data_IF_722923351765
#
_entry.id   IF_722923351765
#
_cell.length_a   1.000
_cell.length_b   1.000
_cell.length_c   1.000
_cell.angle_alpha   90.00
_cell.angle_beta   90.00
_cell.angle_gamma   90.00
#
_symmetry.space_group_name_H-M   'P 1'
#
loop_
_entity.id
_entity.type
_entity.pdbx_description
1 polymer ?
#
# COMPACT_ATOMS: atom_id res chain seq x y z
N UNK A 1 -31.15 29.50 -37.08
CA UNK A 1 -29.51 29.16 -36.85
C UNK A 1 -29.81 29.27 -35.36
N UNK A 2 -29.90 28.23 -34.50
CA UNK A 2 -29.52 28.26 -33.13
C UNK A 2 -28.88 27.26 -32.84
N UNK A 3 -27.02 27.78 -32.58
CA UNK A 3 -25.80 26.74 -32.19
C UNK A 3 -26.64 26.54 -30.96
N UNK A 4 -26.44 25.22 -30.78
CA UNK A 4 -26.41 24.97 -28.97
C UNK A 4 -24.78 24.35 -29.03
N UNK A 5 -24.29 25.39 -27.70
CA UNK A 5 -23.48 24.90 -26.95
C UNK A 5 -23.19 23.58 -26.22
N UNK A 6 -22.58 22.60 -27.00
CA UNK A 6 -22.63 20.92 -26.06
C UNK A 6 -20.93 21.68 -25.33
N UNK A 7 -21.66 22.07 -23.73
CA UNK A 7 -20.05 22.52 -22.73
C UNK A 7 -19.46 20.98 -22.28
N UNK A 8 -18.60 20.84 -22.40
CA UNK A 8 -17.70 20.21 -22.39
C UNK A 8 -17.31 19.53 -20.66
N UNK A 9 -18.65 18.96 -19.94
CA UNK A 9 -17.97 18.70 -18.59
C UNK A 9 -17.01 17.91 -18.48
N UNK A 10 -15.77 18.31 -18.16
CA UNK A 10 -14.11 17.70 -17.94
C UNK A 10 -13.81 18.05 -16.62
N UNK A 11 -14.28 18.27 -15.69
CA UNK A 11 -14.01 18.85 -14.21
C UNK A 11 -14.18 18.24 -12.79
N UNK A 12 -15.53 17.64 -12.78
CA UNK A 12 -16.06 16.69 -11.70
C UNK A 12 -15.65 15.38 -11.19
N UNK A 13 -14.81 14.70 -11.98
CA UNK A 13 -14.16 13.46 -11.31
C UNK A 13 -12.92 13.83 -10.60
N UNK A 14 -12.20 15.11 -10.52
CA UNK A 14 -11.17 15.11 -10.18
C UNK A 14 -11.39 15.57 -8.52
N UNK A 15 -12.27 16.36 -8.77
CA UNK A 15 -13.05 17.10 -6.91
C UNK A 15 -13.48 15.62 -5.89
N UNK A 16 -14.12 14.36 -6.88
CA UNK A 16 -14.26 13.52 -5.75
C UNK A 16 -13.68 12.71 -5.64
N UNK A 17 -12.67 12.24 -6.14
CA UNK A 17 -11.42 11.26 -5.63
C UNK A 17 -11.00 11.82 -4.45
N UNK A 18 -10.36 13.43 -4.17
CA UNK A 18 -9.99 14.01 -3.41
C UNK A 18 -11.03 13.97 -1.74
N UNK A 19 -11.84 14.23 -2.36
CA UNK A 19 -12.77 14.54 -1.37
C UNK A 19 -13.23 13.11 -0.73
N UNK A 20 -13.27 11.97 -1.60
CA UNK A 20 -13.27 10.36 -1.17
C UNK A 20 -11.64 10.30 -0.27
N UNK A 21 -10.77 10.65 -0.78
CA UNK A 21 -9.40 10.19 0.18
C UNK A 21 -9.72 10.91 1.42
N UNK A 22 -10.23 12.46 1.98
CA UNK A 22 -10.18 12.77 3.06
C UNK A 22 -11.45 11.97 4.04
N UNK A 23 -12.13 12.16 3.56
CA UNK A 23 -13.85 11.66 3.89
C UNK A 23 -13.33 10.07 4.83
N UNK A 24 -12.58 8.60 3.79
CA UNK A 24 -12.35 7.39 4.18
C UNK A 24 -11.36 7.18 4.35
N UNK A 25 -9.71 7.79 4.11
CA UNK A 25 -8.83 6.92 4.05
C UNK A 25 -8.11 8.04 5.29
N UNK A 26 -8.14 9.29 5.48
CA UNK A 26 -7.61 10.45 6.27
C UNK A 26 -7.54 10.05 7.44
N UNK A 27 -8.14 9.06 8.27
CA UNK A 27 -8.37 8.90 9.93
C UNK A 27 -7.08 8.08 9.99
N UNK A 28 -6.95 6.77 8.83
CA UNK A 28 -5.82 6.15 9.18
C UNK A 28 -4.19 6.78 8.38
N UNK A 29 -4.42 6.94 7.20
CA UNK A 29 -3.10 7.18 6.63
C UNK A 29 -3.45 8.75 6.06
N UNK A 30 -1.91 9.03 6.71
CA UNK A 30 -1.69 10.67 6.15
C UNK A 30 -1.37 10.64 4.25
N UNK A 31 -2.44 11.86 4.13
CA UNK A 31 -2.01 11.96 2.63
C UNK A 31 -1.14 12.94 1.92
N UNK A 32 -0.98 14.06 3.08
CA UNK A 32 0.06 14.76 2.95
C UNK A 32 1.50 13.87 3.23
N UNK A 33 2.85 15.13 2.43
CA UNK A 33 3.82 14.95 2.62
C UNK A 33 4.53 15.78 3.31
N UNK A 34 6.07 15.55 3.60
CA UNK A 34 6.57 14.85 3.24
C UNK A 34 6.23 13.23 4.69
N UNK A 35 6.66 12.23 4.13
CA UNK A 35 6.36 11.32 5.08
C UNK A 35 7.01 12.24 6.51
N UNK A 36 6.79 11.01 8.02
CA UNK A 36 7.30 10.94 8.92
C UNK A 36 8.89 11.50 9.01
N UNK A 37 9.07 12.79 10.04
CA UNK A 37 10.94 12.54 10.19
C UNK A 37 11.16 12.20 11.24
N UNK A 38 10.40 11.87 12.20
CA UNK A 38 10.72 11.48 13.81
C UNK A 38 10.05 10.10 13.79
N UNK A 39 10.61 9.67 15.13
CA UNK A 39 10.11 8.01 15.46
C UNK A 39 8.66 8.30 16.46
N UNK A 40 8.37 9.75 17.23
CA UNK A 40 7.57 9.78 17.70
C UNK A 40 6.09 10.25 16.83
N UNK A 41 6.58 11.24 15.14
CA UNK A 41 5.51 11.26 14.51
C UNK A 41 5.18 9.44 13.92
N UNK A 42 6.01 8.81 13.71
CA UNK A 42 5.88 7.54 12.96
C UNK A 42 5.03 6.53 13.87
N UNK A 43 5.50 6.73 15.50
CA UNK A 43 4.51 6.01 16.60
C UNK A 43 3.37 6.74 16.69
N UNK A 44 2.92 7.46 16.28
CA UNK A 44 1.13 7.86 16.15
C UNK A 44 0.09 7.32 14.99
N UNK A 45 1.33 6.87 14.35
CA UNK A 45 0.47 6.35 12.86
C UNK A 45 -0.60 5.10 13.20
N UNK A 46 -1.33 5.21 12.60
CA UNK A 46 -2.41 3.68 12.34
C UNK A 46 -2.42 2.92 10.88
N UNK A 47 -1.93 3.58 9.79
CA UNK A 47 -1.46 3.01 8.49
C UNK A 47 -0.31 3.46 7.72
N UNK A 48 0.25 3.08 7.03
CA UNK A 48 0.97 3.82 6.45
C UNK A 48 0.86 5.13 5.16
N UNK A 49 1.54 6.10 4.96
CA UNK A 49 1.58 7.35 4.59
C UNK A 49 1.18 6.84 3.04
N UNK A 50 0.01 7.66 2.13
CA UNK A 50 -0.35 7.68 1.17
C UNK A 50 0.33 8.69 0.44
N UNK A 51 1.47 9.55 0.96
CA UNK A 51 1.98 10.86 -0.09
C UNK A 51 3.05 10.59 -1.27
N UNK A 52 3.43 8.90 -1.04
CA UNK A 52 4.38 8.77 -2.53
C UNK A 52 3.51 7.67 -3.41
N UNK A 53 2.12 7.08 -3.39
CA UNK A 53 1.32 6.63 -3.82
C UNK A 53 1.26 6.29 -5.12
N UNK A 54 1.83 7.62 -5.77
CA UNK A 54 2.09 8.08 -7.26
C UNK A 54 3.58 6.95 -7.60
N UNK A 55 4.48 7.22 -6.98
CA UNK A 55 5.72 6.50 -7.33
C UNK A 55 5.26 4.79 -6.84
N UNK A 56 5.28 4.61 -6.04
CA UNK A 56 5.37 3.23 -5.38
C UNK A 56 3.82 2.35 -5.91
N UNK A 57 2.73 2.10 -6.13
CA UNK A 57 1.77 1.22 -6.78
C UNK A 57 1.25 1.67 -8.24
N UNK A 58 1.16 0.65 -8.85
CA UNK A 58 0.61 0.23 -10.08
C UNK A 58 -1.19 0.77 -10.14
N UNK A 59 -1.53 0.91 -10.92
CA UNK A 59 -2.80 1.92 -10.73
C UNK A 59 -3.84 0.78 -10.77
N UNK A 60 -3.65 -0.19 -11.85
CA UNK A 60 -4.44 -1.28 -11.98
C UNK A 60 -4.67 -2.46 -10.71
N UNK A 61 -3.41 -2.21 -10.15
CA UNK A 61 -3.10 -3.83 -8.49
C UNK A 61 -4.23 -2.17 -7.58
N UNK A 62 -3.80 -1.22 -7.81
CA UNK A 62 -4.34 -0.35 -6.19
C UNK A 62 -5.66 -0.19 -6.78
N UNK A 63 -6.46 0.16 -8.26
CA UNK A 63 -7.73 -0.37 -8.24
C UNK A 63 -8.79 -1.88 -7.57
N UNK A 64 -7.72 -2.52 -8.29
CA UNK A 64 -8.19 -4.08 -7.98
C UNK A 64 -7.99 -4.70 -6.47
N UNK A 65 -7.34 -3.68 -5.59
CA UNK A 65 -6.99 -4.24 -4.64
C UNK A 65 -7.92 -3.45 -3.56
N UNK A 66 -8.50 -2.39 -4.02
CA UNK A 66 -9.53 -1.14 -3.06
C UNK A 66 -10.42 -1.61 -3.32
N UNK A 67 -11.07 -2.92 -4.15
CA UNK A 67 -12.70 -3.13 -4.47
C UNK A 67 -12.50 -4.60 -3.37
N UNK A 68 -11.32 -5.35 -3.18
CA UNK A 68 -11.21 -6.25 -2.52
C UNK A 68 -10.15 -6.52 -1.41
N UNK A 69 -9.77 -5.35 -0.72
CA UNK A 69 -8.28 -5.61 0.09
C UNK A 69 -8.40 -6.83 0.87
N UNK A 70 -6.66 -7.17 0.99
CA UNK A 70 -6.59 -8.49 1.55
C UNK A 70 -5.28 -7.57 2.47
N UNK A 71 -4.99 -8.72 3.88
CA UNK A 71 -3.97 -7.88 4.56
C UNK A 71 -2.68 -7.95 4.33
N UNK A 72 -2.03 -6.81 3.82
CA UNK A 72 -0.71 -7.23 3.11
C UNK A 72 0.14 -6.74 4.38
N UNK A 73 -0.08 -6.86 5.51
CA UNK A 73 0.81 -6.99 6.95
C UNK A 73 0.43 -7.43 7.87
N UNK A 74 0.73 -9.01 8.05
CA UNK A 74 0.12 -10.14 8.75
C UNK A 74 -0.18 -9.71 10.28
N UNK A 75 0.57 -9.20 10.71
CA UNK A 75 1.04 -8.83 12.11
C UNK A 75 0.51 -7.21 12.21
N UNK A 76 -0.22 -6.35 11.00
CA UNK A 76 -0.21 -4.74 11.43
C UNK A 76 0.51 -4.11 10.72
N UNK A 77 0.31 -3.17 11.07
CA UNK A 77 1.98 -1.87 10.66
C UNK A 77 2.47 -1.77 11.62
N UNK A 78 1.73 -1.78 12.97
CA UNK A 78 2.70 -1.67 14.51
C UNK A 78 2.72 -2.90 15.09
N UNK A 79 3.28 -3.73 14.62
CA UNK A 79 2.99 -5.39 15.56
C UNK A 79 3.14 -5.38 16.55
N UNK A 80 3.71 -4.59 17.45
CA UNK A 80 3.74 -4.82 18.59
C UNK A 80 2.38 -4.69 19.72
N UNK A 81 1.59 -4.02 18.81
CA UNK A 81 -0.14 -3.48 19.49
C UNK A 81 -0.58 -5.15 19.21
N UNK A 82 -0.49 -5.68 18.23
CA UNK A 82 -1.31 -7.34 18.03
C UNK A 82 -0.57 -8.66 18.08
N UNK A 83 0.12 -8.37 19.34
CA UNK A 83 0.62 -9.83 19.95
C UNK A 83 0.57 -9.72 21.76
N UNK A 84 -0.26 -11.14 20.94
CA UNK A 84 -0.42 -11.30 22.80
C UNK A 84 0.92 -12.29 23.62
N UNK A 85 1.89 -12.11 24.13
CA UNK A 85 2.69 -13.46 25.07
C UNK A 85 1.74 -14.19 25.63
N UNK A 86 2.63 -15.24 25.20
CA UNK A 86 2.43 -16.50 25.90
C UNK A 86 3.46 -17.78 26.16
N UNK A 87 3.55 -18.57 27.00
CA UNK A 87 4.58 -19.68 27.26
C UNK A 87 5.40 -19.50 26.44
N UNK A 88 4.14 -20.02 25.18
CA UNK A 88 4.94 -20.73 23.91
C UNK A 88 5.50 -20.01 22.56
N UNK A 89 5.70 -18.52 23.46
CA UNK A 89 6.40 -17.66 22.56
C UNK A 89 5.09 -16.42 22.39
N UNK A 90 5.47 -15.47 21.74
CA UNK A 90 4.53 -14.37 21.12
C UNK A 90 3.77 -14.91 20.09
N UNK A 91 2.31 -14.50 20.23
CA UNK A 91 1.50 -15.18 19.36
C UNK A 91 0.70 -13.88 18.51
N UNK A 92 0.26 -13.74 17.31
CA UNK A 92 -0.58 -12.56 16.96
C UNK A 92 -2.15 -12.67 17.33
N UNK A 93 -2.51 -11.47 17.59
CA UNK A 93 -3.89 -11.71 17.89
C UNK A 93 -4.27 -11.02 17.07
N UNK A 94 -4.91 -12.08 16.02
CA UNK A 94 -5.86 -11.78 14.82
C UNK A 94 -6.84 -11.15 15.36
N UNK A 95 -7.46 -11.18 16.05
CA UNK A 95 -9.18 -10.22 16.60
C UNK A 95 -8.66 -8.99 16.97
N UNK A 96 -7.90 -8.33 17.14
CA UNK A 96 -7.63 -7.18 16.87
C UNK A 96 -6.81 -6.49 16.04
N UNK A 97 -6.94 -6.95 15.22
CA UNK A 97 -6.66 -6.61 13.68
C UNK A 97 -7.31 -5.75 13.04
N UNK A 98 -7.28 -4.51 12.64
CA UNK A 98 -7.99 -3.79 11.91
C UNK A 98 -8.21 -4.45 10.52
N UNK A 99 -9.49 -4.74 9.29
CA UNK A 99 -9.24 -4.94 8.49
C UNK A 99 -9.98 -3.37 7.55
N UNK A 100 -9.14 -3.14 6.45
CA UNK A 100 -9.40 -2.03 6.11
C UNK A 100 -10.64 -2.41 4.61
N UNK A 101 -11.39 -0.89 4.58
CA UNK A 101 -12.53 -1.16 4.15
C UNK A 101 -12.72 -1.31 2.75
N UNK A 102 -13.50 -1.98 2.24
CA UNK A 102 -13.21 -1.94 0.59
C UNK A 102 -14.42 -0.95 0.15
N UNK A 103 -13.87 -0.61 -0.94
CA UNK A 103 -14.96 0.29 -2.13
C UNK A 103 -15.71 -0.42 -2.64
N UNK A 104 -16.57 0.38 -3.89
CA UNK A 104 -16.91 0.05 -4.76
C UNK A 104 -16.20 0.41 -5.86
N UNK A 105 -16.53 -0.47 -7.26
CA UNK A 105 -15.63 0.09 -8.27
C UNK A 105 -15.56 1.08 -8.54
N UNK A 106 -16.51 2.14 -8.71
CA UNK A 106 -16.65 3.52 -9.08
C UNK A 106 -16.12 4.03 -7.85
N UNK A 107 -15.83 4.11 -6.82
CA UNK A 107 -15.50 4.62 -5.22
C UNK A 107 -13.68 4.47 -5.93
N UNK A 108 -13.18 2.82 -6.24
CA UNK A 108 -12.08 2.49 -6.57
C UNK A 108 -10.97 3.21 -7.34
N UNK A 109 -11.45 3.15 -8.63
CA UNK A 109 -11.29 4.22 -9.67
C UNK A 109 -11.13 5.68 -9.49
N UNK A 110 -11.78 6.40 -8.48
CA UNK A 110 -11.25 7.86 -8.14
C UNK A 110 -10.52 7.79 -6.84
N UNK A 111 -10.64 7.45 -6.19
CA UNK A 111 -9.57 6.77 -5.24
C UNK A 111 -8.12 6.62 -5.82
N UNK A 112 -7.89 5.45 -6.87
CA UNK A 112 -6.83 5.12 -7.39
C UNK A 112 -6.38 6.60 -8.27
N UNK A 113 -7.16 6.97 -9.07
CA UNK A 113 -6.54 7.87 -9.51
C UNK A 113 -5.92 9.37 -9.12
N UNK A 114 -6.86 9.87 -7.57
CA UNK A 114 -6.43 10.62 -6.77
C UNK A 114 -4.99 10.55 -6.04
N UNK A 115 -4.91 8.99 -5.68
CA UNK A 115 -3.82 8.34 -4.97
C UNK A 115 -2.48 8.59 -6.23
N UNK A 116 -2.45 7.94 -7.19
CA UNK A 116 -1.36 8.45 -8.20
C UNK A 116 -0.99 9.52 -8.65
N UNK A 117 -1.47 10.72 -8.37
CA UNK A 117 -1.58 12.01 -7.83
C UNK A 117 -0.74 12.49 -6.70
N UNK A 118 -0.35 11.42 -5.77
CA UNK A 118 0.08 11.71 -4.21
C UNK A 118 1.59 11.23 -4.96
N UNK A 119 2.60 12.24 -5.51
CA UNK A 119 3.83 12.06 -5.19
C UNK A 119 4.79 13.34 -4.63
N UNK A 120 6.20 13.59 -4.51
CA UNK A 120 7.28 14.19 -4.73
C UNK A 120 7.61 14.39 -5.92
N UNK A 121 7.73 15.43 -6.55
CA UNK A 121 8.42 15.57 -7.86
C UNK A 121 9.21 14.42 -8.13
N UNK A 122 8.78 14.19 -9.87
CA UNK A 122 9.04 12.85 -10.59
C UNK A 122 10.19 12.57 -10.42
N UNK A 123 10.27 11.28 -9.00
CA UNK A 123 11.07 10.24 -9.25
C UNK A 123 11.43 9.45 -10.62
N UNK A 124 12.04 9.90 -11.11
CA UNK A 124 12.14 8.90 -12.66
C UNK A 124 12.95 8.05 -12.12
N UNK A 125 12.17 7.28 -11.33
CA UNK A 125 12.58 5.20 -11.64
C UNK A 125 13.24 5.35 -12.91
N UNK A 126 14.14 5.80 -13.02
CA UNK A 126 15.15 4.23 -14.16
C UNK A 126 14.99 3.26 -13.82
N UNK A 127 14.20 2.87 -14.44
CA UNK A 127 13.85 1.29 -15.31
C UNK A 127 14.91 0.57 -15.77
N UNK A 128 15.87 0.46 -14.91
CA UNK A 128 16.90 -0.19 -15.98
C UNK A 128 16.58 -1.52 -16.12
N UNK A 129 16.19 -1.84 -17.88
CA UNK A 129 15.60 -2.64 -17.98
C UNK A 129 16.36 -3.77 -17.91
N UNK A 130 15.26 -4.83 -17.35
CA UNK A 130 15.83 -6.32 -17.32
C UNK A 130 15.96 -6.59 -18.45
N UNK A 131 17.05 -7.00 -18.15
CA UNK A 131 17.91 -7.52 -19.79
C UNK A 131 17.76 -8.37 -20.78
N UNK A 132 16.78 -9.22 -20.03
CA UNK A 132 15.97 -10.43 -20.62
C UNK A 132 16.89 -11.74 -20.12
N UNK A 133 18.21 -11.38 -19.74
CA UNK A 133 18.90 -12.59 -19.76
C UNK A 133 18.46 -13.59 -18.36
N UNK A 134 18.42 -15.13 -18.65
CA UNK A 134 18.03 -15.80 -18.02
C UNK A 134 18.46 -15.84 -16.34
N UNK A 135 17.16 -15.43 -15.58
CA UNK A 135 17.35 -15.62 -14.07
C UNK A 135 17.28 -16.79 -13.45
N UNK A 136 18.12 -17.04 -12.54
CA UNK A 136 18.31 -18.55 -11.86
C UNK A 136 17.19 -18.12 -10.86
N UNK A 137 16.10 -18.78 -10.80
CA UNK A 137 15.12 -18.43 -9.35
C UNK A 137 15.35 -19.24 -8.34
N UNK A 138 16.65 -20.43 -8.41
CA UNK A 138 16.75 -20.78 -7.23
C UNK A 138 17.95 -19.83 -6.59
N UNK A 139 18.66 -19.07 -7.26
CA UNK A 139 19.63 -18.35 -6.98
C UNK A 139 19.31 -16.51 -6.04
N UNK A 140 17.59 -16.76 -6.73
CA UNK A 140 16.67 -15.32 -6.26
C UNK A 140 16.19 -16.04 -4.91
N UNK A 141 15.72 -17.01 -4.58
CA UNK A 141 15.48 -17.95 -3.35
C UNK A 141 16.52 -17.43 -2.73
N UNK A 142 17.66 -18.09 -2.59
CA UNK A 142 18.63 -17.96 -2.01
C UNK A 142 19.16 -17.14 -1.48
N UNK A 143 19.21 -15.60 -2.27
CA UNK A 143 19.52 -14.44 -1.94
C UNK A 143 18.40 -14.06 -0.69
N UNK A 144 17.19 -14.22 -0.56
CA UNK A 144 16.11 -13.85 -0.24
C UNK A 144 16.07 -14.54 0.98
N UNK A 145 16.23 -16.13 1.23
CA UNK A 145 16.10 -16.72 2.23
C UNK A 145 17.35 -16.62 2.72
N UNK A 146 18.23 -17.10 2.53
CA UNK A 146 19.63 -17.54 2.98
C UNK A 146 20.98 -16.21 2.91
N UNK A 147 20.84 -15.49 2.26
CA UNK A 147 21.97 -14.63 2.00
C UNK A 147 22.38 -13.30 2.84
N UNK A 148 20.66 -12.55 2.46
CA UNK A 148 20.21 -11.49 3.07
C UNK A 148 19.40 -11.20 4.25
N UNK A 149 18.91 -12.51 4.69
CA UNK A 149 17.88 -12.42 5.50
C UNK A 149 16.30 -11.88 5.48
N UNK A 150 15.65 -12.19 4.47
CA UNK A 150 14.77 -11.10 3.66
C UNK A 150 13.81 -11.77 4.90
N UNK A 151 13.55 -13.32 4.62
CA UNK A 151 12.45 -14.26 5.14
C UNK A 151 12.70 -13.85 6.38
N UNK A 152 13.50 -13.07 7.24
CA UNK A 152 13.69 -13.10 8.69
C UNK A 152 12.65 -12.37 9.15
N UNK A 153 11.64 -11.42 8.11
CA UNK A 153 10.63 -10.31 8.69
C UNK A 153 9.33 -11.02 7.46
N UNK A 154 10.39 -11.37 6.09
CA UNK A 154 9.38 -11.53 4.98
C UNK A 154 8.33 -13.14 5.11
N UNK A 155 7.29 -13.06 4.74
CA UNK A 155 6.71 -14.53 4.38
C UNK A 155 7.42 -14.55 2.37
N UNK A 156 7.57 -15.70 2.38
CA UNK A 156 7.38 -16.51 1.11
C UNK A 156 6.62 -17.06 0.84
N UNK A 157 5.98 -18.33 1.48
CA UNK A 157 5.03 -18.83 1.53
C UNK A 157 4.14 -19.06 2.71
N UNK A 158 2.42 -19.47 2.78
CA UNK A 158 1.61 -20.03 3.55
C UNK A 158 2.90 -20.49 4.44
N UNK A 159 2.88 -19.98 5.44
CA UNK A 159 3.16 -20.68 6.85
C UNK A 159 4.95 -19.88 7.24
N UNK A 160 5.80 -19.75 5.76
CA UNK A 160 7.40 -20.20 5.92
C UNK A 160 7.59 -18.76 5.90
N UNK A 161 8.66 -18.05 7.07
CA UNK A 161 9.18 -16.79 6.65
C UNK A 161 8.42 -15.97 8.01
N UNK A 162 9.17 -14.95 8.00
CA UNK A 162 8.91 -13.96 9.46
C UNK A 162 7.21 -13.43 8.68
N UNK A 163 6.59 -12.22 10.21
CA UNK A 163 5.39 -12.59 9.71
C UNK A 163 5.41 -10.77 9.87
N UNK A 164 6.08 -10.17 10.19
CA UNK A 164 6.46 -8.50 11.02
C UNK A 164 6.53 -7.98 9.56
N UNK A 165 7.08 -8.21 8.40
CA UNK A 165 6.91 -7.32 7.22
C UNK A 165 5.92 -7.80 6.38
N UNK A 166 5.56 -6.92 5.38
CA UNK A 166 4.72 -7.69 4.51
C UNK A 166 5.19 -8.16 3.52
N UNK A 167 3.78 -9.07 3.29
CA UNK A 167 3.49 -10.03 2.06
C UNK A 167 3.83 -9.36 0.90
N UNK A 168 4.44 -10.12 0.11
CA UNK A 168 4.19 -9.91 -1.28
C UNK A 168 2.55 -10.41 -1.89
N UNK A 169 2.11 -9.14 -2.40
CA UNK A 169 1.19 -9.88 -3.45
C UNK A 169 1.65 -9.13 -4.64
#
# INVERSE_FOLDING_TARGET
MIAALIGTTQAHAASDGNALLKERCASCHHLTGPAAQTAEEAWKRQAPGLFYAGVKYKGDWLETWLTKPTRLRPMGYHYFKYIKTSPKGDLIDRDSLLNHPALTAAESKKATAALLKLTASPVELTQDEFNGKPISISFGEMVFGKFNGCIGCHPIEPGYGGLSGPERL
#
